data_IF_396691282158
#
_entry.id   IF_396691282158
#
_cell.length_a   1.000
_cell.length_b   1.000
_cell.length_c   1.000
_cell.angle_alpha   90.00
_cell.angle_beta   90.00
_cell.angle_gamma   90.00
#
_symmetry.space_group_name_H-M   'P 1'
#
loop_
_entity.id
_entity.type
_entity.pdbx_description
1 polymer ?
#
# COMPACT_ATOMS: atom_id res chain seq x y z
N UNK A 1 78.24 33.42 -16.59
CA UNK A 1 77.21 32.59 -15.81
C UNK A 1 76.19 32.36 -15.65
N UNK A 2 75.87 31.76 -16.70
CA UNK A 2 74.85 30.50 -15.86
C UNK A 2 73.30 31.63 -15.20
N UNK A 3 72.06 31.24 -15.44
CA UNK A 3 71.11 30.08 -16.39
C UNK A 3 69.97 30.87 -16.47
N UNK A 4 69.34 30.34 -17.80
CA UNK A 4 68.58 29.45 -17.97
C UNK A 4 66.97 30.18 -17.74
N UNK A 5 66.07 30.62 -18.77
CA UNK A 5 64.41 30.30 -18.85
C UNK A 5 63.72 29.35 -18.80
N UNK A 6 62.76 29.45 -18.45
CA UNK A 6 61.33 28.43 -18.27
C UNK A 6 61.05 27.84 -19.95
N UNK A 7 61.36 26.95 -20.22
CA UNK A 7 61.27 26.38 -21.67
C UNK A 7 59.78 25.28 -21.02
N UNK A 8 58.86 25.30 -22.15
CA UNK A 8 57.62 24.80 -21.95
C UNK A 8 57.63 23.06 -22.36
N UNK A 9 57.06 22.25 -21.78
CA UNK A 9 56.87 20.88 -22.03
C UNK A 9 55.54 20.56 -22.61
N UNK A 10 55.83 19.26 -23.30
CA UNK A 10 54.68 19.07 -24.34
C UNK A 10 53.70 17.97 -24.01
N UNK A 11 52.60 17.54 -24.79
CA UNK A 11 51.74 16.91 -25.12
C UNK A 11 51.61 15.65 -25.20
N UNK A 12 50.61 15.01 -24.80
CA UNK A 12 50.14 13.99 -25.40
C UNK A 12 50.81 12.21 -24.88
N UNK A 13 50.14 11.92 -23.82
CA UNK A 13 49.14 10.52 -24.50
C UNK A 13 48.40 9.67 -23.99
N UNK A 14 46.91 8.97 -24.57
CA UNK A 14 46.31 8.20 -23.74
C UNK A 14 46.94 6.81 -23.36
N UNK A 15 46.38 6.18 -22.25
CA UNK A 15 46.64 5.18 -22.68
C UNK A 15 45.28 4.24 -21.14
N UNK A 16 44.63 3.45 -22.10
CA UNK A 16 43.30 2.80 -20.82
C UNK A 16 44.36 2.01 -19.58
N UNK A 17 43.71 1.34 -19.15
CA UNK A 17 43.05 -0.11 -18.42
C UNK A 17 42.59 0.35 -16.86
N UNK A 18 41.23 -0.06 -16.82
CA UNK A 18 40.36 -1.11 -16.25
C UNK A 18 40.37 -1.61 -14.75
N UNK A 19 40.30 -0.75 -13.77
CA UNK A 19 39.50 -1.32 -12.86
C UNK A 19 38.75 -0.43 -11.95
N UNK A 20 37.51 -0.38 -12.61
CA UNK A 20 36.67 0.48 -11.53
C UNK A 20 35.94 -0.58 -10.31
N UNK A 21 35.90 -0.39 -9.53
CA UNK A 21 35.01 -0.38 -8.10
C UNK A 21 33.63 -0.09 -8.88
N UNK A 22 32.49 -1.11 -8.99
CA UNK A 22 30.56 -0.51 -9.36
C UNK A 22 30.48 0.16 -8.24
N UNK A 23 30.60 1.66 -8.61
CA UNK A 23 29.97 2.67 -7.78
C UNK A 23 28.42 2.37 -8.21
N UNK A 24 27.86 1.59 -7.03
CA UNK A 24 26.03 1.35 -6.97
C UNK A 24 26.24 3.15 -7.25
N UNK A 25 25.10 2.55 -8.49
CA UNK A 25 24.11 4.17 -9.28
C UNK A 25 23.43 4.70 -7.91
N UNK A 26 24.11 5.79 -7.21
CA UNK A 26 23.46 7.03 -5.85
C UNK A 26 22.04 7.03 -6.41
N UNK A 27 20.88 6.21 -6.53
CA UNK A 27 19.97 7.63 -6.62
C UNK A 27 19.30 8.36 -6.12
N UNK A 28 19.57 9.42 -7.38
CA UNK A 28 19.85 11.05 -6.90
C UNK A 28 18.46 11.19 -6.36
N UNK A 29 18.26 10.84 -5.15
CA UNK A 29 16.73 11.14 -4.16
C UNK A 29 16.67 12.74 -4.62
N UNK A 30 16.54 13.31 -5.48
CA UNK A 30 16.23 14.52 -5.65
C UNK A 30 15.50 15.26 -4.09
N UNK A 31 16.38 15.77 -3.42
CA UNK A 31 15.93 17.04 -2.54
C UNK A 31 15.32 18.01 -3.44
N UNK A 32 14.11 18.32 -3.61
CA UNK A 32 13.26 19.43 -4.38
C UNK A 32 12.17 19.59 -3.32
N UNK A 33 12.42 20.31 -2.48
CA UNK A 33 11.09 21.04 -1.85
C UNK A 33 10.38 21.97 -3.03
N UNK A 34 9.57 21.82 -3.18
CA UNK A 34 8.72 22.65 -4.55
C UNK A 34 7.55 21.68 -5.06
N UNK A 35 6.63 22.25 -4.52
CA UNK A 35 4.92 22.19 -4.60
C UNK A 35 4.79 22.09 -6.44
N UNK A 36 5.68 20.86 -7.10
CA UNK A 36 5.24 20.69 -8.32
C UNK A 36 3.94 20.21 -8.79
N UNK A 37 2.56 20.54 -9.17
CA UNK A 37 1.70 19.15 -9.20
C UNK A 37 1.79 18.30 -9.59
N UNK A 38 2.66 17.36 -9.12
CA UNK A 38 2.56 15.66 -9.50
C UNK A 38 1.66 15.04 -9.25
N UNK A 39 0.70 14.34 -10.84
CA UNK A 39 0.06 13.79 -10.95
C UNK A 39 0.20 12.39 -10.27
N UNK A 40 -0.44 11.65 -9.16
CA UNK A 40 -0.56 10.66 -8.67
C UNK A 40 -1.20 9.56 -8.62
N UNK A 41 -1.08 8.35 -9.87
CA UNK A 41 -1.89 7.16 -9.76
C UNK A 41 -0.95 6.21 -9.10
N UNK A 42 -2.40 5.53 -8.32
CA UNK A 42 -2.78 3.93 -7.87
C UNK A 42 -2.45 2.83 -9.03
N UNK A 43 -1.65 1.75 -8.70
CA UNK A 43 -1.87 1.18 -10.21
C UNK A 43 -1.60 -0.26 -9.32
N UNK A 44 -2.40 -1.04 -9.62
CA UNK A 44 -1.81 -2.58 -9.34
C UNK A 44 -0.06 -2.61 -10.06
N UNK A 45 0.82 -3.81 -8.72
CA UNK A 45 2.22 -4.32 -9.52
C UNK A 45 1.91 -4.40 -10.43
N UNK A 46 1.08 -5.66 -10.90
CA UNK A 46 1.11 -6.57 -11.93
C UNK A 46 0.80 -5.43 -13.77
N UNK A 47 0.30 -4.34 -13.53
CA UNK A 47 -0.08 -3.36 -14.69
C UNK A 47 0.94 -2.70 -14.89
N UNK A 48 1.88 -2.24 -13.41
CA UNK A 48 3.18 -1.46 -13.35
C UNK A 48 4.55 -2.17 -14.39
N UNK A 49 4.33 -3.45 -14.65
CA UNK A 49 5.18 -4.18 -16.15
C UNK A 49 5.08 -3.30 -17.16
N UNK A 50 3.90 -3.70 -17.10
CA UNK A 50 3.61 -3.22 -18.95
C UNK A 50 3.20 -1.72 -19.14
N UNK A 51 3.32 -1.10 -18.03
CA UNK A 51 3.61 0.39 -18.10
C UNK A 51 4.77 1.15 -18.32
N UNK A 52 5.74 0.20 -17.46
CA UNK A 52 7.40 0.24 -17.72
C UNK A 52 7.68 -0.09 -19.11
N UNK A 53 6.91 -1.42 -19.91
CA UNK A 53 7.31 -1.90 -21.06
C UNK A 53 9.01 -2.19 -20.79
N UNK A 54 9.35 -3.94 -22.02
CA UNK A 54 10.62 -4.62 -21.70
C UNK A 54 11.67 -3.13 -21.24
N UNK A 55 12.29 -3.43 -20.34
CA UNK A 55 14.04 -2.66 -20.04
C UNK A 55 13.71 -1.42 -19.42
N UNK A 56 12.50 -1.03 -19.43
CA UNK A 56 11.88 0.57 -19.15
C UNK A 56 11.84 1.34 -20.65
N UNK A 57 11.63 0.93 -21.49
CA UNK A 57 11.94 1.73 -23.20
C UNK A 57 10.18 2.37 -22.79
N UNK A 58 9.13 2.09 -22.31
CA UNK A 58 7.84 2.68 -22.45
C UNK A 58 8.05 3.47 -21.80
N UNK A 59 8.53 4.05 -20.52
CA UNK A 59 8.99 5.19 -19.61
C UNK A 59 9.53 6.06 -19.53
N UNK A 60 10.70 5.27 -20.80
CA UNK A 60 12.27 6.19 -20.89
C UNK A 60 11.46 6.91 -22.07
N UNK A 61 10.67 6.00 -23.58
CA UNK A 61 9.63 7.47 -24.11
C UNK A 61 8.89 7.85 -23.86
N UNK A 62 7.94 7.54 -22.81
CA UNK A 62 6.72 9.04 -22.04
C UNK A 62 7.83 10.16 -21.60
N UNK A 63 8.97 9.94 -21.03
CA UNK A 63 9.77 10.88 -20.58
C UNK A 63 10.34 11.74 -21.73
N UNK A 64 10.91 11.26 -22.52
CA UNK A 64 11.16 11.72 -23.57
C UNK A 64 10.41 12.22 -24.69
N UNK A 65 9.30 11.64 -24.85
CA UNK A 65 8.38 12.36 -25.91
C UNK A 65 7.67 13.11 -25.22
N UNK A 66 6.96 13.62 -24.27
CA UNK A 66 6.38 14.22 -23.56
C UNK A 66 7.21 15.67 -22.69
N UNK A 67 8.02 15.24 -22.59
CA UNK A 67 9.30 15.98 -21.50
C UNK A 67 8.76 16.10 -20.27
N UNK A 68 8.23 14.94 -19.83
CA UNK A 68 7.60 14.83 -17.98
C UNK A 68 8.48 14.09 -17.18
N UNK A 69 8.49 14.44 -15.82
CA UNK A 69 9.17 13.29 -15.11
C UNK A 69 8.01 11.97 -14.48
N UNK A 70 8.12 10.99 -15.06
CA UNK A 70 7.36 9.68 -15.07
C UNK A 70 7.94 9.17 -13.84
N UNK A 71 7.89 8.88 -12.40
CA UNK A 71 8.67 8.19 -11.24
C UNK A 71 7.35 6.60 -11.26
N UNK A 72 8.04 5.96 -11.01
CA UNK A 72 7.47 4.40 -10.60
C UNK A 72 8.34 3.75 -9.86
N UNK A 73 8.05 3.75 -8.30
CA UNK A 73 9.20 3.33 -7.09
C UNK A 73 8.69 1.79 -7.48
N UNK A 74 9.84 1.06 -7.52
CA UNK A 74 9.81 -0.90 -7.10
C UNK A 74 8.62 -0.90 -5.80
N UNK A 75 7.95 -1.35 -5.85
CA UNK A 75 7.29 -1.87 -3.92
C UNK A 75 7.39 -3.52 -4.71
N UNK A 76 7.08 -3.84 -3.26
CA UNK A 76 6.46 -5.59 -3.47
C UNK A 76 5.22 -5.80 -2.74
N UNK A 77 4.60 -5.04 -2.77
CA UNK A 77 3.14 -5.19 -2.37
C UNK A 77 2.62 -5.10 -3.67
N UNK A 78 1.10 -5.58 -3.56
CA UNK A 78 0.27 -5.45 -4.49
C UNK A 78 -0.03 -4.27 -5.73
N UNK A 79 0.19 -3.12 -4.59
CA UNK A 79 -0.04 -1.71 -5.25
C UNK A 79 1.44 -1.16 -5.30
N UNK A 80 1.27 -0.31 -6.74
CA UNK A 80 2.10 0.81 -6.95
C UNK A 80 1.75 2.06 -7.39
N UNK A 81 2.15 3.21 -7.18
CA UNK A 81 2.12 4.43 -7.42
C UNK A 81 3.52 5.13 -8.34
N UNK A 82 2.15 5.61 -9.22
CA UNK A 82 2.77 5.87 -10.67
C UNK A 82 2.77 8.04 -10.17
N UNK A 83 4.46 8.42 -10.30
CA UNK A 83 3.60 10.29 -10.00
C UNK A 83 4.61 10.55 -11.54
N UNK A 84 3.33 11.37 -11.71
CA UNK A 84 3.76 12.26 -12.93
C UNK A 84 4.13 13.79 -12.82
N UNK A 85 5.20 14.06 -12.63
CA UNK A 85 5.32 15.71 -12.46
C UNK A 85 5.54 16.40 -14.24
N UNK A 86 4.91 16.90 -14.25
CA UNK A 86 4.36 17.04 -15.88
C UNK A 86 3.04 18.21 -15.86
N UNK A 87 2.91 19.01 -16.95
CA UNK A 87 1.79 20.09 -17.14
C UNK A 87 0.61 18.92 -17.19
N UNK A 88 -0.47 19.43 -16.82
CA UNK A 88 -1.83 18.95 -17.10
C UNK A 88 -2.51 18.32 -18.21
N UNK A 89 -2.15 18.72 -19.11
CA UNK A 89 -2.57 18.68 -20.62
C UNK A 89 -1.57 17.40 -20.66
N UNK A 90 -0.21 17.35 -20.43
CA UNK A 90 0.92 16.35 -20.44
C UNK A 90 0.27 15.14 -20.50
N UNK A 91 0.06 15.43 -18.72
CA UNK A 91 -0.34 14.49 -17.90
C UNK A 91 -1.42 13.48 -18.19
N UNK A 92 -2.66 14.46 -18.45
CA UNK A 92 -3.61 13.78 -19.25
C UNK A 92 -3.72 12.64 -20.58
N UNK A 93 -2.47 13.09 -21.54
CA UNK A 93 -1.78 12.53 -22.73
C UNK A 93 -0.99 10.85 -22.57
N UNK A 94 0.09 11.36 -21.44
CA UNK A 94 0.65 10.00 -20.23
C UNK A 94 -0.18 9.08 -20.02
N UNK A 95 -1.76 9.51 -19.31
CA UNK A 95 -2.79 8.54 -18.53
C UNK A 95 -3.22 8.08 -19.96
N UNK A 96 -4.27 8.70 -21.13
CA UNK A 96 -4.34 8.29 -22.23
C UNK A 96 -3.58 7.20 -23.06
N UNK A 97 -1.71 7.07 -22.85
CA UNK A 97 -1.24 5.68 -23.02
C UNK A 97 -0.98 5.04 -22.03
N UNK A 98 -1.52 5.23 -21.06
CA UNK A 98 -1.65 4.01 -19.77
C UNK A 98 -2.79 3.51 -19.59
N UNK A 99 -4.09 4.11 -19.77
CA UNK A 99 -4.97 3.70 -19.87
C UNK A 99 -5.36 1.86 -20.71
N UNK A 100 -5.12 1.77 -22.22
CA UNK A 100 -5.29 0.79 -22.61
C UNK A 100 -4.08 -0.50 -21.64
N UNK A 101 -3.37 0.12 -21.23
CA UNK A 101 -2.20 -1.16 -20.48
C UNK A 101 -3.25 -1.57 -19.13
N UNK A 102 -4.17 -0.35 -18.51
CA UNK A 102 -5.23 -1.27 -17.26
C UNK A 102 -6.08 -1.52 -17.78
N UNK A 103 -6.96 -1.63 -19.11
CA UNK A 103 -7.86 -1.90 -19.79
C UNK A 103 -7.59 -3.85 -19.97
N UNK A 104 -6.42 -3.72 -20.55
CA UNK A 104 -5.98 -4.90 -21.03
C UNK A 104 -6.34 -5.81 -19.45
N UNK A 105 -5.84 -5.29 -18.30
CA UNK A 105 -5.71 -6.76 -17.04
C UNK A 105 -6.86 -6.79 -16.37
N UNK A 106 -7.62 -5.34 -16.86
CA UNK A 106 -9.11 -5.28 -16.01
C UNK A 106 -10.21 -6.34 -16.46
N UNK A 107 -9.55 -6.34 -18.11
CA UNK A 107 -10.68 -7.33 -19.21
C UNK A 107 -11.51 -8.52 -18.62
N UNK A 108 -12.63 -8.58 -18.11
CA UNK A 108 -13.22 -9.53 -17.39
C UNK A 108 -14.48 -9.71 -18.30
N UNK A 109 -14.58 -8.85 -19.52
CA UNK A 109 -15.71 -9.18 -20.53
C UNK A 109 -16.22 -7.91 -20.34
N UNK A 110 -16.35 -6.56 -19.86
CA UNK A 110 -17.07 -5.48 -19.44
C UNK A 110 -16.38 -4.25 -20.00
N UNK A 111 -15.11 -4.07 -20.66
CA UNK A 111 -14.50 -2.92 -21.18
C UNK A 111 -14.89 -1.62 -20.37
N UNK A 112 -14.56 -2.14 -18.94
CA UNK A 112 -14.62 -0.79 -18.41
C UNK A 112 -12.90 -0.77 -17.75
N UNK A 113 -12.41 0.37 -17.20
CA UNK A 113 -11.39 1.04 -16.86
C UNK A 113 -11.63 1.35 -15.17
N UNK A 114 -10.26 0.53 -14.41
CA UNK A 114 -10.48 1.33 -13.09
C UNK A 114 -9.24 2.12 -13.32
N UNK A 115 -9.46 3.55 -12.94
CA UNK A 115 -8.41 4.36 -12.83
C UNK A 115 -8.27 5.25 -11.39
N UNK A 116 -7.57 4.84 -10.83
CA UNK A 116 -7.76 5.03 -9.06
C UNK A 116 -6.42 6.28 -9.08
N UNK A 117 -6.96 7.76 -8.92
CA UNK A 117 -6.07 8.78 -8.69
C UNK A 117 -6.20 8.85 -6.97
N UNK A 118 -4.69 9.31 -6.37
CA UNK A 118 -4.33 10.19 -4.85
C UNK A 118 -4.19 11.53 -4.92
N UNK A 119 -5.53 11.93 -4.45
CA UNK A 119 -5.86 13.29 -3.88
C UNK A 119 -5.49 13.85 -2.60
N UNK A 120 -5.16 14.70 -2.12
CA UNK A 120 -4.80 15.10 -0.75
C UNK A 120 -5.95 15.04 -0.20
N UNK A 121 -6.35 15.20 0.78
CA UNK A 121 -7.49 14.83 1.64
C UNK A 121 -8.26 15.93 1.05
N UNK A 122 -7.33 17.42 1.29
CA UNK A 122 -7.99 19.08 1.31
C UNK A 122 -8.95 18.63 0.03
N UNK A 123 -7.83 18.40 -0.89
CA UNK A 123 -8.37 18.55 -2.17
C UNK A 123 -9.65 17.43 -2.56
N UNK A 124 -9.82 16.13 -2.14
CA UNK A 124 -10.77 15.27 -2.19
C UNK A 124 -11.87 16.07 -1.93
N UNK A 125 -11.95 16.69 0.04
CA UNK A 125 -13.18 17.31 0.36
C UNK A 125 -13.62 18.46 -0.82
N UNK A 126 -12.98 19.28 -1.35
CA UNK A 126 -12.91 19.81 -2.49
C UNK A 126 -13.99 19.39 -3.81
N UNK A 127 -13.38 17.93 -4.18
CA UNK A 127 -13.80 17.13 -5.39
C UNK A 127 -15.06 16.81 -4.91
N UNK A 128 -15.67 16.74 -3.82
CA UNK A 128 -17.17 15.94 -3.24
C UNK A 128 -17.66 16.90 -3.00
N UNK A 129 -17.31 18.22 -2.65
CA UNK A 129 -18.27 19.34 -2.39
C UNK A 129 -19.32 19.45 -1.59
N UNK A 130 -19.99 20.43 -0.98
CA UNK A 130 -20.52 20.54 0.38
C UNK A 130 -22.10 19.41 -0.05
N UNK A 131 -21.90 18.75 0.52
CA UNK A 131 -23.00 17.63 0.49
C UNK A 131 -22.90 16.83 -0.53
N UNK A 132 -21.98 16.65 -1.14
CA UNK A 132 -21.50 15.51 -2.52
C UNK A 132 -21.77 16.05 -3.82
N UNK A 133 -22.60 17.66 -3.64
CA UNK A 133 -22.76 18.63 -5.03
C UNK A 133 -21.86 17.93 -5.81
N UNK A 134 -20.61 18.58 -5.93
CA UNK A 134 -19.96 18.45 -7.25
C UNK A 134 -19.81 17.18 -7.52
N UNK A 135 -18.87 16.50 -6.98
CA UNK A 135 -19.35 14.63 -7.02
C UNK A 135 -20.05 14.52 -8.07
N UNK A 136 -21.46 14.78 -7.48
CA UNK A 136 -23.05 14.50 -8.23
C UNK A 136 -22.66 14.68 -9.83
N UNK A 137 -22.40 16.00 -9.88
CA UNK A 137 -22.46 16.83 -11.03
C UNK A 137 -21.38 16.45 -11.51
N UNK A 138 -20.34 15.70 -11.71
CA UNK A 138 -18.79 15.48 -12.15
C UNK A 138 -19.52 13.87 -12.69
N UNK A 139 -19.84 12.80 -11.94
CA UNK A 139 -20.69 11.84 -12.18
C UNK A 139 -22.10 12.05 -13.33
N UNK A 140 -22.42 12.75 -13.46
CA UNK A 140 -23.72 12.89 -14.47
C UNK A 140 -23.01 14.01 -15.62
N UNK A 141 -22.18 14.62 -15.19
CA UNK A 141 -21.44 15.13 -16.70
C UNK A 141 -20.73 13.98 -17.51
N UNK A 142 -19.85 13.35 -16.63
CA UNK A 142 -18.94 12.26 -17.37
C UNK A 142 -19.54 11.12 -17.42
N UNK A 143 -20.71 10.85 -17.08
CA UNK A 143 -21.59 9.39 -17.36
C UNK A 143 -20.56 7.97 -16.32
N UNK A 144 -19.01 8.75 -15.73
CA UNK A 144 -18.48 7.79 -14.95
C UNK A 144 -19.08 7.46 -13.53
N UNK A 145 -18.60 5.61 -13.51
CA UNK A 145 -18.83 5.45 -11.67
C UNK A 145 -17.40 6.16 -11.16
N UNK A 146 -17.26 7.51 -10.58
CA UNK A 146 -16.57 7.92 -9.85
C UNK A 146 -16.95 7.35 -8.53
N UNK A 147 -15.88 6.92 -7.58
CA UNK A 147 -16.31 6.49 -6.11
C UNK A 147 -14.77 7.25 -5.60
N UNK A 148 -15.09 8.11 -4.01
CA UNK A 148 -13.90 8.76 -3.24
C UNK A 148 -14.04 7.69 -2.42
N UNK A 149 -12.95 7.34 -1.50
CA UNK A 149 -12.76 6.39 -0.51
C UNK A 149 -13.01 7.39 0.41
N UNK A 150 -13.63 7.91 1.92
CA UNK A 150 -13.64 8.36 2.89
C UNK A 150 -12.18 8.32 3.73
N UNK A 151 -11.78 7.37 3.75
CA UNK A 151 -10.76 7.00 4.48
C UNK A 151 -8.84 7.40 3.62
N UNK A 152 -8.04 7.70 4.13
CA UNK A 152 -7.19 8.16 3.73
C UNK A 152 -5.85 6.83 4.17
N UNK A 153 -5.42 6.85 2.77
CA UNK A 153 -4.33 5.48 2.78
C UNK A 153 -3.85 5.76 4.16
N UNK A 154 -3.06 4.76 4.52
CA UNK A 154 -2.40 4.38 5.80
C UNK A 154 -1.37 4.94 5.25
N UNK A 155 -0.76 5.61 6.58
CA UNK A 155 0.15 6.52 7.13
C UNK A 155 0.50 7.64 6.18
N UNK A 156 -0.58 7.85 5.69
CA UNK A 156 -0.62 9.37 4.59
C UNK A 156 -1.73 10.14 4.90
N UNK A 157 -1.66 11.74 4.02
CA UNK A 157 -2.65 12.20 4.02
C UNK A 157 -3.82 12.19 2.47
N UNK A 158 -3.08 11.41 1.68
CA UNK A 158 -4.14 10.97 0.37
C UNK A 158 -5.38 10.23 0.46
N UNK A 159 -6.15 10.39 -0.08
CA UNK A 159 -7.18 9.71 -0.34
C UNK A 159 -7.62 9.36 -2.06
N UNK A 160 -7.85 7.69 -2.37
CA UNK A 160 -8.14 7.22 -3.38
C UNK A 160 -9.30 7.90 -4.62
N UNK A 161 -9.64 8.37 -5.44
CA UNK A 161 -10.53 8.32 -6.29
C UNK A 161 -10.45 7.51 -7.43
N UNK A 162 -11.29 6.37 -7.38
CA UNK A 162 -11.63 5.65 -8.09
C UNK A 162 -12.80 6.33 -9.51
N UNK A 163 -12.03 5.82 -10.41
CA UNK A 163 -13.01 6.21 -11.80
C UNK A 163 -12.90 5.00 -12.81
N UNK A 164 -14.58 4.15 -12.38
CA UNK A 164 -14.78 3.02 -13.46
C UNK A 164 -15.59 3.75 -14.72
N UNK A 165 -15.56 3.36 -15.89
CA UNK A 165 -15.98 3.73 -17.04
C UNK A 165 -15.42 3.04 -17.82
N UNK A 166 -16.04 3.74 -19.62
CA UNK A 166 -15.46 3.29 -20.67
C UNK A 166 -13.87 3.96 -20.67
N UNK A 167 -12.65 3.40 -21.84
CA UNK A 167 -11.28 4.89 -21.81
C UNK A 167 -11.44 5.79 -21.84
N UNK A 168 -12.46 6.34 -22.78
CA UNK A 168 -13.37 7.75 -23.34
C UNK A 168 -13.61 8.15 -22.14
N UNK A 169 -14.38 7.79 -21.76
CA UNK A 169 -15.20 8.30 -20.08
C UNK A 169 -14.91 8.48 -19.02
N UNK A 170 -13.97 7.33 -18.23
CA UNK A 170 -12.59 7.08 -17.75
C UNK A 170 -11.42 8.45 -17.59
N UNK A 171 -11.09 8.89 -19.51
CA UNK A 171 -10.07 9.93 -19.46
C UNK A 171 -11.05 11.37 -19.04
N UNK A 172 -11.74 11.42 -19.55
CA UNK A 172 -13.07 12.52 -19.42
C UNK A 172 -13.56 13.20 -18.00
N UNK A 173 -13.32 11.76 -17.53
CA UNK A 173 -13.91 11.94 -15.82
C UNK A 173 -12.51 12.55 -14.84
N UNK A 174 -11.25 12.30 -15.94
CA UNK A 174 -9.71 12.62 -15.27
C UNK A 174 -9.68 13.91 -15.10
N UNK A 175 -9.71 14.21 -16.41
CA UNK A 175 -9.84 15.66 -17.27
C UNK A 175 -10.83 16.62 -15.86
N UNK A 176 -11.49 16.16 -16.13
CA UNK A 176 -12.50 17.20 -14.98
C UNK A 176 -12.24 17.03 -13.50
N UNK A 177 -11.84 16.12 -13.29
CA UNK A 177 -11.53 15.81 -11.61
C UNK A 177 -9.78 16.72 -11.75
N UNK A 178 -9.18 17.11 -12.96
CA UNK A 178 -7.80 17.26 -12.80
C UNK A 178 -7.87 18.68 -12.59
N UNK A 179 -8.72 19.33 -13.70
CA UNK A 179 -9.69 20.74 -14.10
C UNK A 179 -9.71 21.16 -12.53
N UNK A 180 -10.77 20.73 -11.99
CA UNK A 180 -10.54 21.12 -10.44
C UNK A 180 -9.77 21.26 -9.32
N UNK A 181 -8.28 20.25 -10.03
CA UNK A 181 -7.60 20.22 -8.81
C UNK A 181 -6.89 21.49 -9.04
N UNK A 182 -6.55 22.30 -10.43
CA UNK A 182 -6.12 23.43 -10.78
C UNK A 182 -6.29 23.91 -9.73
N UNK A 183 -7.77 24.62 -9.79
CA UNK A 183 -8.78 25.89 -8.98
C UNK A 183 -8.44 25.73 -8.00
N UNK A 184 -8.03 24.35 -6.79
CA UNK A 184 -7.95 24.86 -5.71
C UNK A 184 -6.51 23.97 -5.18
N UNK A 185 -5.45 24.91 -4.65
CA UNK A 185 -3.90 24.81 -4.17
C UNK A 185 -4.29 23.60 -2.65
N UNK A 186 -3.21 22.62 -2.51
CA UNK A 186 -3.73 21.75 -1.47
C UNK A 186 -3.32 22.62 -0.05
N UNK A 187 -4.59 22.69 0.60
CA UNK A 187 -4.48 23.24 2.26
C UNK A 187 -3.66 22.12 3.27
N UNK A 188 -2.70 22.57 4.07
CA UNK A 188 -1.75 21.72 4.81
C UNK A 188 -1.43 20.96 4.81
N UNK A 189 -0.55 20.31 6.20
CA UNK A 189 0.42 18.96 5.76
C UNK A 189 -0.24 18.28 4.59
N UNK A 190 0.91 17.90 3.42
CA UNK A 190 0.83 16.50 2.51
C UNK A 190 1.94 15.76 3.04
N UNK A 191 1.62 14.28 3.84
CA UNK A 191 2.22 13.20 3.31
C UNK A 191 1.80 12.83 2.05
N UNK A 192 2.67 12.23 0.89
CA UNK A 192 1.73 11.61 0.00
C UNK A 192 2.26 9.89 0.21
N UNK A 193 1.36 9.23 -0.35
CA UNK A 193 0.63 7.86 0.35
C UNK A 193 2.26 7.17 -0.02
N UNK A 194 2.68 6.21 0.18
CA UNK A 194 4.01 4.99 0.51
C UNK A 194 2.90 4.02 0.40
N UNK A 195 3.44 2.95 -1.31
CA UNK A 195 2.91 1.91 -1.84
C UNK A 195 3.52 0.73 -0.21
N UNK A 196 4.42 0.82 0.32
CA UNK A 196 5.13 0.05 1.35
C UNK A 196 4.42 -0.16 2.38
N UNK A 197 3.56 0.70 2.95
CA UNK A 197 2.72 0.57 4.21
C UNK A 197 1.16 0.70 3.86
N UNK A 198 0.55 -0.06 2.85
CA UNK A 198 -0.12 -0.95 2.00
C UNK A 198 -0.94 -1.48 3.41
N UNK A 199 -1.87 -1.82 3.53
CA UNK A 199 -2.92 -2.34 4.33
C UNK A 199 -3.93 -3.43 3.61
N UNK A 200 -3.20 -4.73 3.85
CA UNK A 200 -3.82 -5.80 3.27
C UNK A 200 -5.63 -6.37 3.47
N UNK A 201 -5.66 -5.68 4.81
CA UNK A 201 -6.85 -5.89 5.94
C UNK A 201 -8.11 -4.92 5.11
N UNK A 202 -7.33 -3.38 5.43
CA UNK A 202 -8.31 -2.39 5.35
C UNK A 202 -8.42 -2.19 3.53
N UNK A 203 -7.56 -2.41 2.20
CA UNK A 203 -7.23 -2.15 1.30
C UNK A 203 -8.80 -1.90 0.83
N UNK A 204 -9.85 -2.49 0.90
CA UNK A 204 -11.47 -1.84 0.25
C UNK A 204 -11.54 -0.89 0.78
N UNK A 205 -11.28 -0.64 1.99
CA UNK A 205 -11.82 1.08 2.79
C UNK A 205 -11.40 2.15 2.03
N UNK A 206 -9.69 2.47 2.16
CA UNK A 206 -9.11 3.46 1.31
C UNK A 206 -9.15 3.40 0.20
N UNK A 207 -9.42 1.98 -0.73
CA UNK A 207 -8.94 2.08 -2.43
C UNK A 207 -8.03 1.64 -2.93
N UNK A 208 -7.32 0.51 -2.02
CA UNK A 208 -6.37 -0.40 -2.31
C UNK A 208 -6.90 -1.06 -3.35
N UNK A 209 -5.54 -1.93 -4.00
CA UNK A 209 -5.44 -3.06 -4.93
C UNK A 209 -5.14 -4.44 -3.67
N UNK A 210 -5.57 -4.55 -2.83
CA UNK A 210 -5.79 -5.73 -1.96
C UNK A 210 -5.92 -6.94 -2.60
N UNK A 211 -4.88 -8.02 -2.08
CA UNK A 211 -5.80 -9.46 -3.12
C UNK A 211 -6.97 -10.02 -3.14
N UNK A 212 -7.80 -10.41 -3.93
CA UNK A 212 -8.80 -10.95 -3.99
C UNK A 212 -8.80 -12.30 -3.36
N UNK A 213 -8.67 -12.61 -2.16
CA UNK A 213 -8.97 -13.89 -1.57
C UNK A 213 -8.69 -13.85 0.45
N UNK A 214 -7.68 -13.12 0.85
CA UNK A 214 -7.66 -12.84 2.12
C UNK A 214 -8.36 -12.08 3.06
N UNK A 215 -9.86 -11.15 2.76
CA UNK A 215 -10.38 -10.72 3.12
C UNK A 215 -12.00 -11.49 3.64
N UNK A 216 -12.42 -11.37 4.18
CA UNK A 216 -13.88 -12.31 4.95
C UNK A 216 -14.72 -11.60 4.29
N UNK A 217 -15.83 -12.58 3.75
CA UNK A 217 -17.17 -12.04 3.29
C UNK A 217 -17.83 -11.03 4.08
N UNK A 218 -18.13 -10.05 2.90
CA UNK A 218 -18.49 -8.78 3.25
C UNK A 218 -19.79 -8.03 2.34
N UNK A 219 -20.71 -9.46 1.58
CA UNK A 219 -21.98 -8.86 1.02
C UNK A 219 -21.96 -8.59 -0.22
N UNK A 220 -23.33 -9.20 -0.74
CA UNK A 220 -24.24 -8.64 -2.05
C UNK A 220 -24.23 -9.57 -3.47
N UNK A 221 -25.43 -10.71 -2.40
CA UNK A 221 -26.62 -10.62 -3.47
C UNK A 221 -26.26 -11.32 -4.94
N UNK A 222 -27.19 -12.84 -4.68
CA UNK A 222 -27.34 -13.07 -6.11
C UNK A 222 -27.48 -14.87 -5.59
N UNK A 223 -28.72 -15.33 -5.57
CA UNK A 223 -29.08 -16.59 -5.53
C UNK A 223 -29.09 -17.01 -6.49
N UNK A 224 -28.66 -18.54 -6.15
CA UNK A 224 -28.30 -19.90 -6.97
C UNK A 224 -27.95 -21.07 -6.13
N UNK A 225 -28.78 -21.78 -6.00
CA UNK A 225 -28.74 -23.15 -5.31
C UNK A 225 -27.91 -24.22 -5.66
N UNK A 226 -26.58 -23.94 -4.39
CA UNK A 226 -25.75 -24.87 -4.64
C UNK A 226 -25.91 -26.62 -3.86
N UNK A 227 -25.33 -27.62 -3.91
CA UNK A 227 -25.93 -28.67 -3.35
C UNK A 227 -25.91 -28.78 -1.95
N UNK A 228 -26.50 -29.90 -1.18
CA UNK A 228 -26.24 -30.49 0.33
C UNK A 228 -25.33 -31.35 0.17
N UNK A 229 -23.83 -30.93 1.05
CA UNK A 229 -23.03 -31.87 1.32
C UNK A 229 -23.66 -33.10 2.01
N UNK A 230 -23.42 -33.67 1.58
CA UNK A 230 -23.50 -35.59 1.74
C UNK A 230 -22.07 -36.11 2.76
N UNK A 231 -22.27 -36.91 4.15
CA UNK A 231 -21.01 -37.23 4.47
C UNK A 231 -21.06 -38.64 3.78
N UNK A 232 -19.14 -38.96 3.16
CA UNK A 232 -19.13 -40.42 2.84
C UNK A 232 -19.27 -41.62 4.04
N UNK A 233 -19.89 -42.86 3.19
CA UNK A 233 -20.03 -44.27 4.11
C UNK A 233 -18.35 -44.71 4.31
N UNK A 234 -18.61 -45.44 5.28
CA UNK A 234 -17.40 -46.33 5.81
C UNK A 234 -16.76 -47.27 4.94
N UNK A 235 -15.67 -47.43 4.45
CA UNK A 235 -14.67 -48.52 4.37
C UNK A 235 -13.52 -48.69 5.12
N UNK A 236 -13.23 -50.01 5.65
CA UNK A 236 -12.31 -49.95 6.61
C UNK A 236 -11.27 -50.83 6.29
N UNK A 237 -9.93 -51.41 7.07
CA UNK A 237 -8.62 -52.22 7.11
C UNK A 237 -7.29 -51.53 6.69
N UNK A 238 -7.09 -51.15 7.81
CA UNK A 238 -5.17 -51.12 7.75
C UNK A 238 -5.20 -51.75 8.84
N UNK A 239 -3.58 -52.45 8.96
CA UNK A 239 -3.20 -53.18 10.58
C UNK A 239 -2.32 -52.40 11.04
N UNK A 240 -2.48 -52.50 12.92
CA UNK A 240 -1.39 -51.66 13.63
C UNK A 240 0.24 -51.72 13.61
N UNK A 241 0.80 -50.64 13.91
CA UNK A 241 2.04 -50.95 13.81
C UNK A 241 2.96 -51.59 15.20
N UNK A 242 3.62 -52.23 14.96
CA UNK A 242 4.75 -52.69 16.16
C UNK A 242 5.07 -52.03 17.17
N UNK A 243 5.48 -52.58 18.55
CA UNK A 243 6.08 -51.39 19.40
C UNK A 243 7.84 -51.64 19.42
N UNK A 244 8.32 -49.95 20.22
CA UNK A 244 9.46 -49.53 19.83
C UNK A 244 10.36 -50.59 20.74
N UNK A 245 11.82 -51.37 19.94
CA UNK A 245 12.61 -51.53 20.51
C UNK A 245 13.97 -50.89 21.20
N UNK A 246 14.05 -50.24 22.07
CA UNK A 246 15.56 -49.86 22.96
C UNK A 246 16.70 -50.19 21.97
N UNK A 247 17.67 -49.38 21.31
CA UNK A 247 19.10 -49.02 21.30
C UNK A 247 19.10 -47.61 21.25
N UNK A 248 20.44 -47.45 22.30
CA UNK A 248 21.18 -46.44 22.64
C UNK A 248 22.46 -46.49 21.31
N UNK A 249 22.56 -45.42 20.80
CA UNK A 249 23.93 -44.74 20.30
C UNK A 249 24.02 -43.22 20.62
N UNK A 250 25.27 -43.18 21.07
CA UNK A 250 25.42 -41.61 21.44
C UNK A 250 26.06 -40.50 20.24
N UNK A 251 25.69 -39.17 20.05
CA UNK A 251 25.78 -38.11 19.80
C UNK A 251 27.02 -37.52 20.47
N UNK A 252 28.18 -36.99 19.20
CA UNK A 252 29.34 -36.33 20.20
C UNK A 252 28.71 -34.96 20.16
N UNK A 253 29.70 -34.44 21.09
CA UNK A 253 29.86 -32.67 21.70
C UNK A 253 29.88 -31.52 21.15
N UNK A 254 29.16 -31.04 20.18
CA UNK A 254 29.24 -29.99 19.31
C UNK A 254 29.06 -27.98 20.35
N UNK A 255 29.88 -27.57 20.52
CA UNK A 255 29.98 -26.13 20.74
C UNK A 255 29.09 -25.36 20.98
N UNK A 256 28.93 -24.28 21.85
CA UNK A 256 27.71 -23.87 22.01
C UNK A 256 27.55 -22.89 21.16
N UNK A 257 26.73 -22.91 19.95
CA UNK A 257 26.10 -21.63 19.01
C UNK A 257 24.90 -20.99 20.15
N UNK A 258 25.22 -19.46 20.06
CA UNK A 258 24.75 -18.56 20.76
C UNK A 258 23.46 -18.43 19.25
N UNK A 259 22.29 -19.17 19.37
CA UNK A 259 21.46 -19.07 18.77
C UNK A 259 20.04 -18.68 19.81
N UNK A 260 19.70 -16.88 19.43
CA UNK A 260 18.83 -15.98 20.16
C UNK A 260 17.75 -17.27 20.23
N UNK A 261 17.26 -17.48 21.35
CA UNK A 261 15.92 -18.36 21.66
C UNK A 261 14.57 -17.19 20.87
N UNK A 262 14.22 -17.53 19.54
CA UNK A 262 12.41 -17.15 19.52
C UNK A 262 12.07 -18.42 19.72
N UNK A 263 11.14 -18.87 20.83
CA UNK A 263 10.27 -19.62 21.56
C UNK A 263 9.03 -19.26 20.23
N UNK A 264 7.82 -19.73 20.15
CA UNK A 264 6.33 -19.98 19.40
C UNK A 264 6.21 -18.18 20.10
N UNK A 265 5.42 -17.62 18.95
CA UNK A 265 4.93 -16.32 19.41
C UNK A 265 4.14 -16.40 20.58
N UNK A 266 4.41 -15.25 22.09
CA UNK A 266 3.50 -15.63 23.06
C UNK A 266 2.32 -14.96 22.65
N UNK A 267 1.76 -14.99 23.11
CA UNK A 267 0.14 -14.91 22.64
C UNK A 267 -0.64 -14.23 24.36
N UNK A 268 -1.06 -13.18 24.70
CA UNK A 268 -1.70 -12.56 25.14
C UNK A 268 -3.08 -12.11 24.82
N UNK A 269 -4.43 -12.25 26.17
CA UNK A 269 -5.69 -12.21 25.85
C UNK A 269 -5.72 -10.89 27.11
N UNK A 270 -6.33 -9.94 26.94
CA UNK A 270 -7.08 -8.89 27.24
C UNK A 270 -8.67 -8.24 26.91
N UNK A 271 -8.78 -8.59 28.50
CA UNK A 271 -10.52 -8.06 28.33
C UNK A 271 -10.85 -6.51 28.56
N UNK A 272 -12.05 -6.09 27.55
CA UNK A 272 -12.04 -4.78 27.72
C UNK A 272 -13.41 -4.23 27.37
N UNK A 273 -14.15 -3.54 28.18
CA UNK A 273 -15.37 -3.04 28.20
C UNK A 273 -15.29 -2.22 27.01
N UNK A 274 -17.05 -2.52 26.30
CA UNK A 274 -16.91 -1.68 25.32
C UNK A 274 -16.88 0.01 25.01
N UNK A 275 -17.40 0.43 26.73
CA UNK A 275 -17.20 2.17 26.61
C UNK A 275 -15.64 2.14 26.48
N UNK A 276 -14.65 1.90 26.74
CA UNK A 276 -13.21 2.20 26.73
C UNK A 276 -12.75 1.25 25.24
N UNK A 277 -13.75 0.15 24.62
CA UNK A 277 -13.22 -0.34 23.06
C UNK A 277 -12.96 1.10 21.77
N UNK A 278 -13.99 2.07 22.67
CA UNK A 278 -13.95 3.35 21.66
C UNK A 278 -12.74 4.01 21.31
N UNK A 279 -12.43 4.06 22.95
CA UNK A 279 -10.79 4.75 23.02
C UNK A 279 -9.81 4.20 22.65
N UNK A 280 -10.10 2.69 22.68
CA UNK A 280 -8.80 2.04 22.35
C UNK A 280 -8.56 1.99 20.55
N UNK A 281 -9.59 2.18 20.32
CA UNK A 281 -9.56 1.85 18.69
C UNK A 281 -9.70 3.44 17.58
N UNK A 282 -10.18 4.29 18.70
CA UNK A 282 -9.76 5.60 18.24
C UNK A 282 -10.92 6.03 16.91
N UNK A 283 -11.49 7.00 16.64
CA UNK A 283 -11.75 7.83 15.62
C UNK A 283 -11.46 7.04 14.48
N UNK A 284 -12.03 6.12 13.32
CA UNK A 284 -11.52 5.11 12.35
C UNK A 284 -10.36 4.47 12.41
N UNK A 285 -10.34 4.07 13.84
CA UNK A 285 -9.11 2.99 14.02
C UNK A 285 -7.65 3.36 14.27
N UNK A 286 -7.58 4.85 14.23
CA UNK A 286 -6.07 5.57 14.27
C UNK A 286 -5.39 5.15 15.13
N UNK A 287 -6.06 5.04 16.34
CA UNK A 287 -5.70 5.10 17.55
C UNK A 287 -5.10 3.41 17.98
N UNK A 288 -5.39 2.14 17.48
CA UNK A 288 -4.92 0.96 17.69
C UNK A 288 -4.20 1.10 15.84
N UNK A 289 -4.28 1.34 14.85
CA UNK A 289 -3.34 1.50 14.12
C UNK A 289 -1.81 1.88 14.57
N UNK A 290 -1.84 2.85 15.32
CA UNK A 290 -0.56 3.69 16.05
C UNK A 290 -0.07 2.52 17.22
N UNK A 291 -0.46 1.79 17.92
CA UNK A 291 -0.48 0.78 18.79
C UNK A 291 0.21 -0.36 17.77
N UNK A 292 -0.07 -0.94 17.40
CA UNK A 292 0.21 -2.31 16.14
C UNK A 292 1.29 -1.57 15.72
N UNK A 293 1.49 -0.28 15.11
CA UNK A 293 3.10 0.13 14.31
C UNK A 293 3.99 0.58 15.15
N UNK A 294 4.02 1.02 16.49
CA UNK A 294 4.63 1.31 17.77
C UNK A 294 5.10 -0.02 18.62
N UNK A 295 4.25 -0.70 18.54
CA UNK A 295 4.87 -1.91 19.46
C UNK A 295 5.13 -3.49 18.39
N UNK A 296 4.97 -3.46 17.01
CA UNK A 296 5.53 -4.66 16.04
C UNK A 296 4.67 -5.66 16.70
N UNK A 297 3.58 -5.73 17.24
CA UNK A 297 2.65 -6.67 18.20
C UNK A 297 0.86 -6.94 16.91
N UNK A 298 1.00 -8.05 16.96
CA UNK A 298 -0.33 -8.83 16.06
C UNK A 298 -1.03 -8.14 17.19
N UNK A 299 -2.60 -7.74 16.57
CA UNK A 299 -3.50 -7.44 18.09
C UNK A 299 -5.04 -7.51 16.91
N UNK A 300 -5.56 -8.33 17.60
CA UNK A 300 -7.38 -8.49 16.60
C UNK A 300 -7.90 -8.26 17.72
N UNK A 301 -8.71 -7.67 17.67
CA UNK A 301 -10.11 -6.91 18.62
C UNK A 301 -11.57 -8.10 18.54
N UNK A 302 -11.74 -8.96 18.89
CA UNK A 302 -13.00 -10.08 18.77
C UNK A 302 -13.99 -9.56 19.11
N UNK A 303 -15.50 -9.57 18.19
CA UNK A 303 -16.60 -9.29 18.93
C UNK A 303 -17.31 -9.97 19.87
N UNK A 304 -17.78 -8.16 20.52
CA UNK A 304 -18.63 -8.79 22.09
C UNK A 304 -19.13 -10.28 22.43
N UNK A 305 -18.74 -11.09 23.17
CA UNK A 305 -19.03 -12.14 23.12
C UNK A 305 -20.97 -11.84 23.56
N UNK A 306 -21.72 -12.91 23.00
CA UNK A 306 -22.71 -12.77 23.98
C UNK A 306 -23.62 -13.29 25.04
N UNK A 307 -24.34 -11.96 25.33
CA UNK A 307 -24.58 -11.67 26.11
C UNK A 307 -23.57 -10.67 27.54
N UNK A 308 -22.34 -10.34 26.67
CA UNK A 308 -21.37 -9.46 27.62
C UNK A 308 -21.32 -7.91 27.28
N UNK A 309 -20.84 -6.91 27.85
CA UNK A 309 -20.53 -5.83 27.26
C UNK A 309 -19.04 -5.53 26.98
N UNK A 310 -18.36 -6.43 26.96
CA UNK A 310 -17.09 -6.58 27.01
C UNK A 310 -16.47 -7.56 25.46
N UNK A 311 -15.04 -6.35 24.73
CA UNK A 311 -14.58 -7.41 24.16
C UNK A 311 -13.16 -7.95 24.52
N UNK A 312 -12.77 -8.89 24.01
CA UNK A 312 -11.30 -9.37 23.67
C UNK A 312 -10.47 -8.73 22.86
N UNK A 313 -9.11 -8.65 23.29
CA UNK A 313 -7.81 -8.18 22.75
C UNK A 313 -7.45 -9.47 22.72
N UNK A 314 -6.89 -9.94 21.53
CA UNK A 314 -5.62 -10.59 21.26
C UNK A 314 -4.27 -10.05 20.98
N UNK A 315 -3.11 -10.45 21.58
CA UNK A 315 -2.01 -9.50 20.91
C UNK A 315 -0.96 -10.92 20.97
N UNK A 316 -0.28 -10.86 19.87
CA UNK A 316 0.89 -11.77 19.76
C UNK A 316 2.14 -11.33 19.15
N UNK A 317 3.32 -11.93 19.49
CA UNK A 317 4.24 -11.21 19.33
C UNK A 317 5.37 -11.93 20.31
N UNK A 318 6.60 -11.31 20.10
CA UNK A 318 7.84 -11.35 20.70
C UNK A 318 7.22 -10.73 22.69
N UNK A 319 7.94 -11.15 23.61
CA UNK A 319 7.86 -10.89 24.85
C UNK A 319 7.82 -9.70 24.67
N UNK A 320 8.76 -8.80 24.32
CA UNK A 320 8.82 -7.04 24.43
C UNK A 320 8.02 -6.09 23.56
N UNK A 321 7.13 -7.16 22.26
CA UNK A 321 6.19 -6.19 21.52
C UNK A 321 5.21 -6.44 22.27
N UNK A 322 4.76 -7.25 23.09
CA UNK A 322 3.26 -7.68 23.95
C UNK A 322 3.17 -6.46 24.82
N UNK A 323 4.57 -6.35 25.39
CA UNK A 323 4.73 -5.68 26.79
C UNK A 323 4.04 -4.14 26.24
N UNK A 324 5.04 -4.07 25.21
CA UNK A 324 5.21 -2.34 24.67
C UNK A 324 3.47 -2.11 23.88
N UNK A 325 3.11 -3.42 23.58
CA UNK A 325 1.67 -3.28 22.67
C UNK A 325 0.61 -3.06 24.37
N UNK A 326 0.57 -3.46 25.28
CA UNK A 326 -0.24 -4.04 26.89
C UNK A 326 0.14 -2.59 27.12
N UNK A 327 1.51 -1.45 27.35
CA UNK A 327 1.62 -0.13 27.98
C UNK A 327 0.93 0.50 26.97
N UNK A 328 1.07 0.53 25.99
CA UNK A 328 0.12 1.78 24.56
C UNK A 328 -1.09 1.27 24.89
N UNK A 329 -1.80 0.18 24.94
CA UNK A 329 -3.53 0.18 25.52
C UNK A 329 -3.81 0.61 26.44
N UNK A 330 -3.32 0.36 27.50
CA UNK A 330 -3.17 0.89 28.83
C UNK A 330 -3.33 2.30 28.86
N UNK A 331 -2.06 2.75 28.16
CA UNK A 331 -2.32 4.78 28.36
C UNK A 331 -3.32 5.19 27.23
N UNK A 332 -3.98 4.61 26.87
CA UNK A 332 -4.96 5.17 25.38
C UNK A 332 -6.25 4.98 26.20
N UNK A 333 -6.52 4.05 27.15
CA UNK A 333 -7.29 3.53 28.03
C UNK A 333 -7.60 5.02 29.28
N UNK A 334 -6.58 5.58 29.42
CA UNK A 334 -6.31 6.45 30.71
C UNK A 334 -6.00 7.59 29.65
N UNK A 335 -5.73 7.95 28.99
CA UNK A 335 -5.87 9.46 28.58
C UNK A 335 -7.57 9.49 28.33
N UNK A 336 -8.20 8.54 27.67
CA UNK A 336 -9.80 8.72 27.19
C UNK A 336 -10.55 9.07 28.36
N UNK A 337 -10.18 8.24 29.82
CA UNK A 337 -11.21 8.93 31.25
C UNK A 337 -10.36 10.46 31.51
N UNK A 338 -9.23 10.35 31.06
CA UNK A 338 -8.95 12.22 31.53
C UNK A 338 -9.79 12.89 30.69
N UNK A 339 -10.68 12.96 29.67
CA UNK A 339 -10.92 14.13 28.95
C UNK A 339 -12.71 13.99 28.72
N UNK A 340 -12.88 13.50 30.00
CA UNK A 340 -14.03 13.06 30.39
C UNK A 340 -14.76 13.55 31.63
#
# INVERSE_FOLDING_TARGET
MMRIPRNQGPGMKRNSDMSGPRSQKRIRTGGGGGDDPALRLLIPSKVAGSIIGKGGKNISRLRSDYNAVVQVPDCSGPERVVSISADYETAVKIVEQIVPCLDEFFSSGKGEVDIRLLVHQSLAGCVIGKGGSKVKELREKTSAKIKIFGNCCPQSTDRVVSIVGSPEVAINGLKEIIDLLKETPPKGYSEPYDPQNFDEEFADDYGGFGMPGSGGGGGGGGGARGPVWEPPPPRGGFPPPPPPTFRANIPPPALPRFSRDSGPPDSQQVTIPKDLAGAIIGKGGSRIRRVRSESGAEITIDEPLPGSNDRVITIKGSPDQIQLAQYLLQQSVRESQSRY
#
